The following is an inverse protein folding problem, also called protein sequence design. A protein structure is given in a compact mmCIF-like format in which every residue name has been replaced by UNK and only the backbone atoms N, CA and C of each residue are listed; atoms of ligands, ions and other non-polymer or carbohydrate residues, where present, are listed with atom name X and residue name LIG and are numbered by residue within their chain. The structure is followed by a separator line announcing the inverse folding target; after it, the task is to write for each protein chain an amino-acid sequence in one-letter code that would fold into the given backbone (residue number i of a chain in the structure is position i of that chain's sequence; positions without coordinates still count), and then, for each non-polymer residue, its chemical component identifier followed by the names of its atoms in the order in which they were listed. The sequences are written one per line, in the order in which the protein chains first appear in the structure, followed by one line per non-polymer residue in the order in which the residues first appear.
data_IF_777862888794
#
_entry.id   IF_777862888794
#
_cell.length_a   1.000
_cell.length_b   1.000
_cell.length_c   1.000
_cell.angle_alpha   90.00
_cell.angle_beta   90.00
_cell.angle_gamma   90.00
#
_symmetry.space_group_name_H-M   'P 1'
#
loop_
_entity.id
_entity.type
_entity.pdbx_description
1 polymer ?
#
# COMPACT_ATOMS: atom_id res chain seq x y z
N UNK A 1 53.26 -31.07 35.68
CA UNK A 1 52.44 -29.97 36.09
C UNK A 1 52.63 -28.78 35.38
N UNK A 2 51.72 -28.77 34.13
CA UNK A 2 51.62 -27.90 32.97
C UNK A 2 50.81 -26.68 33.22
N UNK A 3 51.13 -25.21 33.37
CA UNK A 3 50.43 -24.15 33.59
C UNK A 3 50.15 -23.88 32.50
N UNK A 4 48.23 -23.90 31.99
CA UNK A 4 48.15 -22.92 30.19
C UNK A 4 48.47 -21.50 30.93
N UNK A 5 48.89 -20.86 29.87
CA UNK A 5 48.85 -19.11 29.87
C UNK A 5 47.11 -19.06 29.58
N UNK A 6 46.81 -17.97 30.06
CA UNK A 6 45.77 -16.92 30.18
C UNK A 6 45.38 -16.54 29.08
N UNK A 7 44.78 -16.53 28.04
CA UNK A 7 44.32 -15.48 26.98
C UNK A 7 43.71 -14.69 27.49
N UNK A 8 44.35 -12.97 27.01
CA UNK A 8 43.26 -12.29 27.39
C UNK A 8 42.28 -11.54 26.41
N UNK A 9 42.22 -12.22 25.70
CA UNK A 9 41.35 -11.88 24.81
C UNK A 9 39.80 -12.40 24.39
N UNK A 10 39.02 -12.52 26.02
CA UNK A 10 37.37 -12.36 25.60
C UNK A 10 37.04 -10.80 25.59
N UNK A 11 36.61 -10.36 24.30
CA UNK A 11 36.05 -9.33 24.00
C UNK A 11 34.47 -9.63 23.69
N UNK A 12 33.59 -9.27 24.55
CA UNK A 12 32.36 -9.40 24.55
C UNK A 12 31.91 -9.39 22.88
N UNK A 13 31.09 -9.68 21.76
CA UNK A 13 30.13 -9.05 20.82
C UNK A 13 29.39 -8.57 21.77
N UNK A 14 29.16 -7.07 22.04
CA UNK A 14 28.43 -6.24 22.33
C UNK A 14 27.05 -5.93 20.70
N UNK A 15 26.08 -6.25 21.00
CA UNK A 15 24.61 -5.99 20.33
C UNK A 15 25.14 -4.37 19.82
N UNK A 16 25.73 -4.07 18.35
CA UNK A 16 25.23 -2.77 17.97
C UNK A 16 24.11 -3.20 17.21
N UNK A 17 22.76 -3.47 17.44
CA UNK A 17 21.44 -3.46 16.91
C UNK A 17 21.61 -2.08 16.57
N UNK A 18 22.21 -1.71 15.44
CA UNK A 18 21.99 -1.26 13.97
C UNK A 18 21.27 -0.40 12.98
N UNK A 19 20.19 0.39 14.26
CA UNK A 19 18.77 1.13 13.74
C UNK A 19 19.87 1.84 12.62
N UNK A 20 19.54 0.68 11.17
CA UNK A 20 19.04 1.60 9.62
C UNK A 20 18.02 2.80 9.93
N UNK A 21 18.53 3.53 10.27
CA UNK A 21 17.93 4.96 9.83
C UNK A 21 17.27 5.10 8.18
N UNK A 22 16.09 4.68 8.42
CA UNK A 22 15.60 4.39 7.18
C UNK A 22 15.75 6.45 6.48
N UNK A 23 16.41 6.28 5.51
CA UNK A 23 16.44 7.57 4.95
C UNK A 23 15.27 7.85 4.90
N UNK A 24 14.49 8.94 4.87
CA UNK A 24 13.06 9.32 4.78
C UNK A 24 13.59 9.62 3.16
N UNK A 25 13.49 8.90 2.59
CA UNK A 25 13.42 9.48 1.28
C UNK A 25 12.57 10.91 0.66
N UNK A 26 12.38 11.71 0.42
CA UNK A 26 11.42 12.86 -0.06
C UNK A 26 10.60 12.12 -0.81
N UNK A 27 9.05 11.92 -0.37
CA UNK A 27 8.63 11.53 -1.22
C UNK A 27 7.76 11.92 -2.61
N UNK A 28 8.30 11.49 -3.67
CA UNK A 28 7.79 11.91 -4.91
C UNK A 28 6.86 12.13 -5.46
N UNK A 29 6.10 13.22 -6.11
CA UNK A 29 4.75 13.31 -6.59
C UNK A 29 4.36 11.87 -7.30
N UNK A 30 2.86 11.50 -7.10
CA UNK A 30 2.13 10.46 -7.94
C UNK A 30 2.20 10.66 -9.04
N UNK A 31 2.43 12.36 -9.60
CA UNK A 31 1.83 12.22 -10.99
C UNK A 31 3.63 11.47 -11.88
N UNK A 32 4.58 11.04 -11.46
CA UNK A 32 5.43 10.40 -11.96
C UNK A 32 4.90 9.00 -12.55
N UNK A 33 4.08 8.50 -11.45
CA UNK A 33 4.12 6.82 -11.49
C UNK A 33 2.59 6.69 -11.83
N UNK A 34 1.97 8.01 -11.97
CA UNK A 34 0.32 7.30 -11.78
C UNK A 34 -0.24 6.34 -13.52
N UNK A 35 0.10 7.36 -14.45
CA UNK A 35 0.14 6.68 -15.59
C UNK A 35 0.36 5.38 -16.24
N UNK A 36 -0.27 4.40 -16.78
CA UNK A 36 0.44 2.63 -17.30
C UNK A 36 1.06 3.42 -18.82
N UNK A 37 2.34 4.23 -18.88
CA UNK A 37 2.95 4.01 -20.30
C UNK A 37 3.81 3.10 -20.49
N UNK A 38 4.41 2.10 -19.29
CA UNK A 38 5.75 1.38 -19.19
C UNK A 38 5.09 -0.02 -19.31
N UNK A 39 6.06 -1.03 -20.01
CA UNK A 39 5.66 -2.41 -19.97
C UNK A 39 5.86 -2.55 -17.98
N UNK A 40 5.07 -3.79 -17.89
CA UNK A 40 4.70 -4.81 -17.23
C UNK A 40 6.30 -4.97 -16.00
N UNK A 41 6.65 -4.64 -15.32
CA UNK A 41 7.47 -5.01 -14.67
C UNK A 41 7.74 -5.92 -13.19
N UNK A 42 7.28 -6.73 -12.93
CA UNK A 42 7.06 -7.70 -11.83
C UNK A 42 8.00 -8.92 -11.41
N UNK A 43 8.94 -9.48 -12.64
CA UNK A 43 9.41 -10.57 -12.09
C UNK A 43 10.76 -10.49 -11.38
N UNK A 44 10.53 -10.93 -9.61
CA UNK A 44 11.50 -10.11 -9.24
C UNK A 44 12.27 -11.22 -9.54
N UNK A 45 12.71 -12.40 -9.59
CA UNK A 45 14.15 -13.13 -10.13
C UNK A 45 15.30 -12.54 -10.78
N UNK A 46 14.46 -10.82 -12.07
CA UNK A 46 15.11 -10.26 -12.24
C UNK A 46 15.38 -9.18 -11.86
N UNK A 47 14.96 -8.71 -10.26
CA UNK A 47 14.53 -7.70 -10.10
C UNK A 47 15.14 -7.47 -8.68
N UNK A 48 16.83 -6.81 -7.97
CA UNK A 48 17.05 -6.67 -7.04
C UNK A 48 16.94 -5.56 -5.95
N UNK A 49 16.37 -5.16 -4.93
CA UNK A 49 16.60 -4.39 -4.04
C UNK A 49 15.28 -3.65 -4.08
N UNK A 50 13.86 -4.42 -4.34
CA UNK A 50 12.53 -3.83 -4.30
C UNK A 50 12.75 -3.34 -2.39
N UNK A 51 11.68 -2.22 -2.58
CA UNK A 51 12.16 -1.55 -1.23
C UNK A 51 10.15 -2.60 -0.96
N UNK A 52 10.63 -2.71 0.37
CA UNK A 52 9.02 -3.74 1.06
C UNK A 52 7.77 -2.17 0.74
N UNK A 53 6.69 -3.29 0.85
CA UNK A 53 5.14 -2.95 0.59
C UNK A 53 4.95 -2.17 2.19
N UNK A 54 4.71 -0.81 2.15
CA UNK A 54 4.13 -0.19 3.48
C UNK A 54 2.55 -0.78 3.77
N UNK A 55 1.93 -1.55 2.97
CA UNK A 55 0.64 -2.19 2.98
C UNK A 55 0.56 -2.61 3.82
N UNK A 56 0.31 -2.66 5.41
CA UNK A 56 -0.10 -3.78 6.64
C UNK A 56 -0.91 -4.87 6.42
N UNK A 57 -1.62 -4.96 6.01
CA UNK A 57 -2.85 -5.77 5.88
C UNK A 57 -3.91 -5.64 4.39
N UNK A 58 -4.52 -6.87 4.35
CA UNK A 58 -5.45 -6.46 2.73
C UNK A 58 -6.58 -7.10 3.62
N UNK A 59 -6.81 -8.06 4.51
CA UNK A 59 -8.23 -8.56 4.98
C UNK A 59 -7.58 -7.59 6.64
N UNK A 60 -9.10 -6.97 7.31
CA UNK A 60 -9.33 -6.34 8.29
C UNK A 60 -10.70 -6.61 8.50
N UNK A 61 -11.29 -6.07 10.25
CA UNK A 61 -12.55 -6.42 10.71
C UNK A 61 -12.54 -7.47 11.00
N UNK A 62 -13.51 -8.48 11.29
CA UNK A 62 -13.60 -9.76 11.23
C UNK A 62 -13.13 -11.00 10.39
N UNK A 63 -11.76 -11.34 10.89
CA UNK A 63 -10.98 -12.29 9.90
C UNK A 63 -11.75 -13.71 9.80
N UNK A 64 -12.07 -14.14 10.63
CA UNK A 64 -13.19 -15.58 10.95
C UNK A 64 -14.44 -15.70 9.87
N UNK A 65 -14.94 -14.45 10.12
CA UNK A 65 -16.37 -14.12 9.27
C UNK A 65 -16.30 -14.51 7.40
N UNK A 66 -17.24 -15.01 7.21
CA UNK A 66 -17.50 -15.26 5.73
C UNK A 66 -17.93 -14.23 4.76
N UNK A 67 -17.47 -13.58 3.87
CA UNK A 67 -18.41 -12.66 3.17
C UNK A 67 -20.26 -12.70 3.25
N UNK A 68 -20.50 -13.95 3.14
CA UNK A 68 -21.86 -14.09 2.69
C UNK A 68 -22.69 -14.23 4.14
N UNK A 69 -22.19 -14.06 5.37
CA UNK A 69 -22.16 -14.07 6.49
C UNK A 69 -23.09 -12.60 6.88
N UNK A 70 -22.47 -11.66 5.42
CA UNK A 70 -23.35 -10.17 5.97
C UNK A 70 -24.11 -9.97 5.10
N UNK A 71 -25.57 -9.45 5.31
CA UNK A 71 -26.48 -9.10 4.12
C UNK A 71 -25.66 -8.24 3.47
N UNK A 72 -25.07 -6.93 3.44
CA UNK A 72 -24.77 -5.92 2.44
C UNK A 72 -23.25 -6.24 1.95
N UNK A 73 -22.72 -5.91 0.80
CA UNK A 73 -21.98 -5.80 0.57
C UNK A 73 -21.69 -4.05 -0.22
N UNK A 74 -20.34 -3.66 0.06
CA UNK A 74 -20.11 -2.52 -0.60
C UNK A 74 -18.73 -2.24 -1.38
N UNK A 75 -18.56 -1.81 -2.38
CA UNK A 75 -16.99 -1.86 -3.22
C UNK A 75 -17.12 -0.05 -3.30
N UNK A 76 -15.34 0.05 -3.22
CA UNK A 76 -14.90 1.20 -3.90
C UNK A 76 -14.31 0.96 -5.04
N UNK A 77 -14.88 1.50 -6.05
CA UNK A 77 -14.30 1.03 -7.43
C UNK A 77 -13.56 2.58 -8.08
N UNK A 78 -12.69 2.81 -8.69
CA UNK A 78 -11.87 3.27 -9.94
C UNK A 78 -12.91 3.96 -11.00
N UNK A 79 -12.79 4.80 -11.27
CA UNK A 79 -13.60 5.41 -12.63
C UNK A 79 -12.35 5.46 -14.20
N UNK A 80 -11.68 5.19 -13.55
CA UNK A 80 -10.12 5.35 -14.54
C UNK A 80 -8.90 4.45 -14.33
N UNK A 81 -8.15 4.27 -15.64
CA UNK A 81 -7.12 2.97 -15.38
C UNK A 81 -5.98 3.90 -14.96
N UNK A 82 -5.37 3.68 -14.02
CA UNK A 82 -3.99 3.92 -13.32
C UNK A 82 -3.23 2.80 -12.53
N UNK A 83 -2.03 3.44 -12.05
CA UNK A 83 -1.33 3.02 -11.21
C UNK A 83 -1.30 3.52 -9.70
N UNK A 84 -1.82 3.18 -9.08
CA UNK A 84 -1.58 3.48 -7.27
C UNK A 84 -0.60 2.33 -6.58
N UNK A 85 0.63 3.41 -6.04
CA UNK A 85 1.55 3.57 -5.51
C UNK A 85 1.11 2.69 -3.74
N UNK A 86 1.53 1.65 -3.46
CA UNK A 86 2.04 1.20 -2.12
C UNK A 86 0.73 1.86 -1.12
N UNK A 87 2.04 3.50 -0.84
CA UNK A 87 1.81 4.12 0.13
C UNK A 87 0.41 4.71 -0.08
N UNK A 88 -0.12 5.03 -1.36
CA UNK A 88 -1.56 5.59 -1.22
C UNK A 88 -2.44 4.68 -1.01
N UNK A 89 -2.20 3.20 -1.19
CA UNK A 89 -3.11 1.86 -0.76
C UNK A 89 -3.03 2.15 0.83
N UNK A 90 -1.66 1.82 1.46
CA UNK A 90 -2.40 2.09 2.72
C UNK A 90 -2.82 3.15 3.51
N UNK A 91 -2.38 3.95 3.06
CA UNK A 91 -3.11 5.52 3.75
C UNK A 91 -4.65 5.77 3.40
N UNK A 92 -5.06 5.09 1.80
CA UNK A 92 -6.46 4.68 2.00
C UNK A 92 -6.89 3.72 3.03
N UNK A 93 -6.46 2.55 2.96
CA UNK A 93 -6.73 1.60 3.97
C UNK A 93 -7.01 1.55 5.20
N UNK A 94 -5.81 2.86 5.89
CA UNK A 94 -6.05 3.48 7.21
C UNK A 94 -7.03 4.11 7.84
N UNK A 95 -7.15 5.07 7.01
CA UNK A 95 -8.18 5.83 7.11
C UNK A 95 -9.39 5.67 7.03
N UNK A 96 -9.63 4.67 6.19
CA UNK A 96 -10.76 3.69 5.87
C UNK A 96 -11.38 2.89 7.27
N UNK A 97 -9.91 2.41 7.96
CA UNK A 97 -10.45 0.96 8.42
C UNK A 97 -10.26 1.63 10.24
N UNK A 98 -9.52 2.87 10.06
CA UNK A 98 -9.41 4.03 11.49
C UNK A 98 -10.90 4.43 11.75
N UNK A 99 -11.63 4.70 10.85
CA UNK A 99 -12.93 5.16 10.69
C UNK A 99 -14.36 3.97 11.29
N UNK A 100 -14.07 2.89 10.55
CA UNK A 100 -14.84 1.57 10.89
C UNK A 100 -14.63 1.26 12.46
N UNK A 101 -13.31 1.08 12.82
CA UNK A 101 -12.89 0.65 14.18
C UNK A 101 -13.28 1.43 14.93
N UNK A 102 -13.22 3.02 15.16
CA UNK A 102 -14.07 4.25 15.36
C UNK A 102 -15.50 4.24 16.02
N UNK A 103 -16.14 3.58 14.64
CA UNK A 103 -17.87 4.00 14.57
C UNK A 103 -18.30 2.90 15.25
N UNK A 104 -17.98 1.39 14.77
CA UNK A 104 -18.45 0.08 14.64
C UNK A 104 -17.83 -0.90 16.14
N UNK A 105 -16.77 -0.49 16.18
CA UNK A 105 -15.91 -1.61 17.19
C UNK A 105 -14.74 -2.54 16.00
N UNK A 106 -14.09 -2.87 17.29
CA UNK A 106 -13.02 -4.14 16.51
C UNK A 106 -14.07 -5.31 16.64
N UNK A 107 -13.81 -5.95 15.25
CA UNK A 107 -14.80 -7.17 14.64
C UNK A 107 -15.72 -7.56 14.21
N UNK A 108 -16.64 -5.84 14.36
CA UNK A 108 -18.42 -6.31 13.73
C UNK A 108 -18.07 -5.97 12.35
N UNK A 109 -17.66 -5.47 11.22
CA UNK A 109 -17.17 -6.03 10.02
C UNK A 109 -16.51 -6.78 9.24
N UNK A 110 -16.32 -6.86 7.79
CA UNK A 110 -15.19 -7.34 7.25
C UNK A 110 -15.07 -6.14 6.18
N UNK A 111 -13.71 -5.68 5.68
CA UNK A 111 -13.28 -5.05 4.85
C UNK A 111 -12.20 -6.06 4.43
N UNK A 112 -12.02 -5.96 2.82
CA UNK A 112 -10.39 -6.44 1.91
C UNK A 112 -10.22 -5.65 1.04
N UNK A 113 -9.03 -5.06 1.30
CA UNK A 113 -8.37 -4.36 0.05
C UNK A 113 -7.78 -5.62 -0.99
N UNK A 114 -8.44 -5.21 -2.16
CA UNK A 114 -8.37 -6.49 -3.17
C UNK A 114 -7.08 -6.12 -4.36
N UNK A 115 -7.15 -5.07 -4.36
CA UNK A 115 -5.37 -4.70 -4.62
C UNK A 115 -3.87 -4.80 -4.61
N UNK A 116 -2.99 -5.83 -4.75
CA UNK A 116 -1.63 -5.74 -4.47
C UNK A 116 -0.46 -5.30 -5.51
N UNK A 117 0.48 -4.26 -5.01
CA UNK A 117 1.19 -3.63 -5.71
C UNK A 117 2.45 -4.89 -6.43
N UNK A 118 2.09 -4.79 -7.91
CA UNK A 118 3.15 -6.08 -7.74
C UNK A 118 4.05 -5.20 -8.81
N UNK A 119 3.83 -3.99 -9.56
CA UNK A 119 4.27 -3.17 -10.35
C UNK A 119 5.81 -2.65 -9.66
N UNK A 120 7.11 -2.95 -10.03
CA UNK A 120 7.36 -2.34 -9.28
C UNK A 120 8.22 -0.68 -10.30
N UNK A 121 8.50 0.29 -9.38
CA UNK A 121 8.88 1.89 -9.74
C UNK A 121 10.27 1.77 -9.61
N UNK A 122 10.79 2.91 -11.12
CA UNK A 122 12.63 2.82 -10.91
C UNK A 122 12.18 4.51 -11.19
N UNK A 123 13.24 4.98 -10.66
CA UNK A 123 13.65 6.41 -10.30
C UNK A 123 15.21 6.57 -10.64
N UNK A 124 15.51 7.43 -11.70
CA UNK A 124 17.00 7.75 -11.73
C UNK A 124 17.37 9.21 -10.69
N UNK A 125 17.44 8.96 -9.55
CA UNK A 125 17.61 9.48 -8.59
C UNK A 125 18.80 10.57 -9.02
N UNK A 126 19.93 11.03 -9.71
CA UNK A 126 20.61 11.16 -9.80
C UNK A 126 19.88 12.45 -11.50
N UNK A 127 19.25 12.28 -11.83
CA UNK A 127 18.67 13.17 -13.09
C UNK A 127 17.42 13.69 -12.39
N UNK A 128 17.17 13.65 -10.91
CA UNK A 128 15.09 13.59 -10.69
C UNK A 128 15.78 15.11 -9.47
N UNK A 129 15.43 16.33 -10.23
CA UNK A 129 15.04 17.51 -8.58
C UNK A 129 15.80 19.16 -9.34
N UNK A 130 15.99 19.67 -8.66
CA UNK A 130 16.83 21.02 -8.93
C UNK A 130 18.17 20.72 -8.35
N UNK A 131 18.94 20.96 -9.91
CA UNK A 131 20.25 20.59 -9.76
C UNK A 131 20.77 19.83 -10.41
N UNK A 132 20.04 18.59 -11.15
CA UNK A 132 19.93 17.55 -12.08
C UNK A 132 21.50 17.96 -12.97
N UNK A 133 21.32 19.37 -13.12
CA UNK A 133 21.93 19.87 -14.29
C UNK A 133 23.45 19.75 -13.74
N UNK A 134 23.85 19.64 -12.74
CA UNK A 134 25.23 19.26 -12.35
C UNK A 134 26.06 18.15 -11.78
N UNK A 135 25.34 17.44 -12.77
CA UNK A 135 25.58 15.83 -12.41
C UNK A 135 26.72 15.83 -13.94
N UNK A 136 27.55 14.93 -13.78
CA UNK A 136 28.27 14.91 -15.00
C UNK A 136 27.70 13.57 -16.08
N UNK A 137 26.92 12.69 -15.84
CA UNK A 137 26.84 11.97 -16.38
C UNK A 137 25.38 11.95 -17.23
N UNK A 138 24.75 13.21 -16.65
CA UNK A 138 23.37 13.76 -17.05
C UNK A 138 22.31 12.06 -17.74
N UNK A 139 22.21 11.73 -19.07
CA UNK A 139 21.14 10.65 -19.09
C UNK A 139 22.37 9.33 -19.57
N UNK A 140 22.92 9.19 -19.64
CA UNK A 140 23.69 8.31 -19.70
C UNK A 140 23.45 7.30 -18.37
N UNK A 141 23.42 6.13 -18.61
CA UNK A 141 22.73 4.97 -17.97
C UNK A 141 21.46 5.08 -17.33
N UNK A 142 20.68 5.99 -17.78
CA UNK A 142 19.35 6.28 -17.17
C UNK A 142 18.21 5.14 -16.42
N UNK A 143 18.72 3.62 -16.79
CA UNK A 143 17.89 3.02 -16.28
C UNK A 143 17.98 3.14 -14.60
N UNK A 144 16.49 3.49 -14.14
CA UNK A 144 16.64 3.60 -12.33
C UNK A 144 16.65 2.81 -11.80
N UNK A 145 17.03 2.88 -10.25
CA UNK A 145 17.02 1.76 -8.90
C UNK A 145 15.62 1.74 -9.00
N UNK A 146 15.29 0.56 -8.36
CA UNK A 146 13.82 0.18 -7.68
C UNK A 146 13.38 1.53 -6.32
N UNK A 147 12.48 1.98 -6.30
CA UNK A 147 12.35 3.15 -5.89
C UNK A 147 10.55 2.82 -4.73
N UNK A 148 9.76 1.41 -5.13
CA UNK A 148 8.77 1.28 -4.70
C UNK A 148 7.56 0.29 -5.70
N UNK A 149 6.72 0.09 -5.20
CA UNK A 149 5.61 -0.19 -5.81
C UNK A 149 4.53 -0.17 -6.04
N UNK A 150 4.50 -0.41 -7.20
CA UNK A 150 2.09 0.06 -7.12
C UNK A 150 1.30 -1.35 -7.88
N UNK A 151 0.34 -0.91 -7.98
CA UNK A 151 -0.68 -1.30 -8.37
C UNK A 151 -1.03 -1.23 -9.62
N UNK A 152 -1.37 -2.17 -10.46
CA UNK A 152 -2.01 -1.40 -11.58
C UNK A 152 -3.31 -1.81 -11.78
N UNK A 153 -4.20 -0.66 -12.01
CA UNK A 153 -6.13 -1.02 -11.59
C UNK A 153 -6.64 -0.37 -13.24
N UNK A 154 -7.65 -1.28 -13.69
CA UNK A 154 -7.87 -0.77 -14.94
C UNK A 154 -9.23 0.02 -14.34
N UNK A 155 -9.64 0.73 -15.37
CA UNK A 155 -11.45 1.55 -15.21
C UNK A 155 -12.41 0.46 -14.78
N UNK A 156 -12.98 0.86 -13.65
CA UNK A 156 -14.31 0.33 -12.87
C UNK A 156 -14.13 -0.98 -12.40
N UNK A 157 -12.88 -1.28 -11.99
CA UNK A 157 -12.10 -2.40 -10.93
C UNK A 157 -12.58 -1.96 -9.55
N UNK A 158 -12.32 -2.82 -8.57
CA UNK A 158 -12.92 -2.62 -7.40
C UNK A 158 -11.05 -2.89 -6.40
N UNK A 159 -10.96 -1.67 -5.64
CA UNK A 159 -9.86 -1.27 -4.54
C UNK A 159 -10.42 -2.25 -3.31
N UNK A 160 -11.29 -1.81 -2.82
CA UNK A 160 -12.19 -2.27 -1.36
C UNK A 160 -13.40 -2.73 -1.60
N UNK A 161 -13.54 -3.90 -0.93
CA UNK A 161 -14.55 -4.45 -0.36
C UNK A 161 -15.00 -4.35 0.49
N UNK A 162 -16.35 -4.41 1.61
CA UNK A 162 -16.80 -4.13 2.62
C UNK A 162 -18.00 -4.64 2.72
N UNK A 163 -18.26 -6.00 3.96
CA UNK A 163 -18.96 -6.36 4.36
C UNK A 163 -19.63 -6.39 5.51
N UNK A 164 -20.74 -5.48 6.09
CA UNK A 164 -21.56 -5.39 6.87
C UNK A 164 -22.98 -5.60 7.28
N UNK A 165 -23.33 -5.11 8.42
CA UNK A 165 -25.02 -5.24 8.46
C UNK A 165 -25.42 -3.91 7.76
N UNK A 166 -26.88 -4.01 7.64
CA UNK A 166 -27.86 -2.83 6.93
C UNK A 166 -27.67 -1.60 7.78
N UNK A 167 -27.57 -1.74 8.98
CA UNK A 167 -27.50 -0.42 9.52
C UNK A 167 -26.30 0.08 9.79
N UNK A 168 -25.33 -0.31 9.33
CA UNK A 168 -23.57 -0.12 9.20
C UNK A 168 -23.66 0.54 7.84
N UNK A 169 -23.98 0.03 7.17
CA UNK A 169 -24.26 0.61 5.62
C UNK A 169 -23.49 2.07 5.42
N UNK A 170 -24.35 3.08 5.82
CA UNK A 170 -23.70 4.27 5.91
C UNK A 170 -22.35 5.07 6.79
N UNK A 171 -22.31 3.83 7.22
CA UNK A 171 -20.63 4.19 8.22
C UNK A 171 -19.72 3.71 6.96
N UNK A 172 -20.47 2.50 6.31
CA UNK A 172 -19.14 1.80 5.72
C UNK A 172 -18.85 2.81 4.19
N UNK A 173 -20.22 3.64 3.90
CA UNK A 173 -20.11 4.87 2.59
C UNK A 173 -19.09 5.29 2.74
N UNK A 174 -19.09 6.53 4.25
CA UNK A 174 -18.39 7.25 4.59
C UNK A 174 -16.78 6.89 4.93
N UNK A 175 -16.31 5.60 5.19
CA UNK A 175 -15.31 5.66 5.06
C UNK A 175 -14.55 4.96 4.24
N UNK A 176 -15.49 4.77 2.61
CA UNK A 176 -14.97 4.67 1.46
C UNK A 176 -14.91 6.43 0.87
N UNK A 177 -15.63 7.31 1.18
CA UNK A 177 -15.29 8.29 1.10
C UNK A 177 -14.35 9.21 1.73
N UNK A 178 -13.81 9.15 2.83
CA UNK A 178 -12.32 9.27 3.08
C UNK A 178 -11.45 8.70 2.51
N UNK A 179 -11.55 7.29 2.05
CA UNK A 179 -10.32 6.36 1.69
C UNK A 179 -10.31 6.80 0.10
N UNK A 180 -11.12 7.11 -0.90
CA UNK A 180 -11.48 7.71 -1.92
C UNK A 180 -9.98 9.01 -1.90
N UNK A 181 -10.41 9.71 -1.02
CA UNK A 181 -9.70 11.41 -0.72
C UNK A 181 -7.77 10.73 -0.71
N UNK A 182 -7.93 9.70 -0.61
CA UNK A 182 -5.84 9.41 -0.24
C UNK A 182 -5.46 8.75 -1.62
N UNK A 183 -6.72 8.44 -2.45
CA UNK A 183 -6.39 7.49 -4.01
C UNK A 183 -6.13 8.72 -4.81
N UNK A 184 -5.51 8.95 -6.28
CA UNK A 184 -5.42 9.81 -7.39
C UNK A 184 -6.81 9.86 -7.83
N UNK A 185 -7.70 8.79 -8.30
CA UNK A 185 -8.30 8.50 -9.41
C UNK A 185 -9.84 9.39 -8.64
N UNK A 186 -10.79 9.88 -9.40
CA UNK A 186 -12.04 9.71 -8.97
C UNK A 186 -12.53 8.05 -8.52
N UNK A 187 -13.46 8.24 -7.78
CA UNK A 187 -13.94 6.31 -7.57
C UNK A 187 -15.42 6.88 -7.17
N UNK A 188 -16.60 5.42 -7.28
CA UNK A 188 -17.48 5.56 -7.09
C UNK A 188 -17.98 4.07 -6.33
N UNK A 189 -18.88 4.76 -5.41
CA UNK A 189 -19.00 3.88 -4.24
C UNK A 189 -20.11 2.71 -4.45
N UNK A 190 -20.28 1.52 -4.32
CA UNK A 190 -21.13 1.12 -5.32
C UNK A 190 -21.76 0.07 -4.18
N UNK A 191 -22.95 -0.38 -4.18
CA UNK A 191 -23.71 -1.61 -2.74
C UNK A 191 -23.76 -2.90 -4.13
N UNK A 192 -22.69 -3.93 -3.77
CA UNK A 192 -23.32 -5.07 -4.65
C UNK A 192 -24.01 -6.05 -4.03
N UNK A 193 -24.64 -5.98 -2.94
CA UNK A 193 -25.12 -6.75 -2.60
C UNK A 193 -26.22 -6.14 -1.53
N UNK A 194 -27.28 -6.57 -0.94
CA UNK A 194 -28.58 -5.75 0.04
C UNK A 194 -28.73 -4.24 -0.62
N UNK A 195 -28.80 -4.11 -1.78
CA UNK A 195 -29.07 -2.81 -1.97
C UNK A 195 -31.17 -2.35 -1.77
N UNK A 196 -31.59 -3.02 -1.93
CA UNK A 196 -33.27 -3.20 -1.38
C UNK A 196 -33.50 -2.83 -0.17
N UNK A 197 -32.21 -3.49 0.51
CA UNK A 197 -32.51 -3.36 2.50
C UNK A 197 -31.91 -2.35 2.78
N UNK A 198 -31.37 -1.19 1.87
CA UNK A 198 -30.58 0.31 2.20
C UNK A 198 -32.04 1.24 2.17
N UNK A 199 -32.69 1.12 0.77
CA UNK A 199 -33.60 1.71 0.27
C UNK A 199 -35.57 1.93 0.95
N UNK A 200 -35.37 1.64 2.15
CA UNK A 200 -36.61 1.97 3.62
C UNK A 200 -36.92 2.80 3.79
#
# INVERSE_FOLDING_TARGET
MHTPETSPYRRAYGRSTGYFAQVTMSEKPASMYRTIDKPSYTRREYITGIPGSKIAQYNMGDLAAEPDDYPVEISLRVEEELQIRHGSLESARLSANRHLIKTLGEGNYKMVLRKFPHQVLRENKQATGAGADRVSDGMRQAFGKPVGTAARIQANDVIFTAYCDVDQAPVVKEAFRRAYNKLSPPCRITVERGEDLLVA
#
